data_IF_449347741777
#
_entry.id   IF_449347741777
#
_cell.length_a   1.000
_cell.length_b   1.000
_cell.length_c   1.000
_cell.angle_alpha   90.00
_cell.angle_beta   90.00
_cell.angle_gamma   90.00
#
_symmetry.space_group_name_H-M   'P 1'
#
loop_
_entity.id
_entity.type
_entity.pdbx_description
1 polymer ?
#
# COMPACT_ATOMS: atom_id res chain seq x y z
N UNK A 1 10.10 -21.32 31.70
CA UNK A 1 10.91 -20.65 30.53
C UNK A 1 9.98 -19.69 29.88
N UNK A 2 9.70 -18.30 30.20
CA UNK A 2 9.36 -17.28 29.33
C UNK A 2 10.10 -16.88 28.15
N UNK A 3 9.06 -17.44 26.83
CA UNK A 3 9.65 -17.10 25.59
C UNK A 3 9.44 -15.44 25.33
N UNK A 4 10.25 -14.50 25.19
CA UNK A 4 9.84 -12.99 25.16
C UNK A 4 8.87 -12.85 23.77
N UNK A 5 7.80 -12.77 24.02
CA UNK A 5 7.28 -12.06 23.06
C UNK A 5 8.21 -11.55 21.83
N UNK A 6 7.80 -12.11 20.63
CA UNK A 6 9.09 -11.57 19.32
C UNK A 6 8.35 -10.39 19.18
N UNK A 7 8.53 -8.95 19.47
CA UNK A 7 7.92 -8.14 19.21
C UNK A 7 8.14 -8.40 17.58
N UNK A 8 6.80 -8.36 16.62
CA UNK A 8 6.49 -7.97 15.39
C UNK A 8 7.15 -6.72 14.79
N UNK A 9 8.31 -6.86 14.14
CA UNK A 9 8.28 -5.99 13.52
C UNK A 9 7.81 -5.65 12.61
N UNK A 10 7.23 -4.88 12.12
CA UNK A 10 6.42 -4.49 10.79
C UNK A 10 7.89 -4.66 9.87
N UNK A 11 7.33 -5.18 8.77
CA UNK A 11 8.17 -5.48 7.47
C UNK A 11 8.22 -3.73 6.65
N UNK A 12 9.40 -2.99 5.94
CA UNK A 12 8.91 -2.03 5.64
C UNK A 12 8.24 -2.03 4.25
N UNK A 13 7.10 -0.89 4.21
CA UNK A 13 6.38 -0.59 3.02
C UNK A 13 7.26 -0.90 1.70
N UNK A 14 6.61 -1.86 0.97
CA UNK A 14 7.44 -2.27 -0.27
C UNK A 14 6.59 -1.84 -1.38
N UNK A 15 7.43 -0.92 -2.46
CA UNK A 15 7.06 0.00 -3.82
C UNK A 15 7.00 -1.22 -4.44
N UNK A 16 6.14 -1.49 -5.46
CA UNK A 16 6.45 -2.18 -6.77
C UNK A 16 6.15 -0.97 -7.92
N UNK A 17 7.24 -1.18 -8.70
CA UNK A 17 7.46 -0.28 -9.76
C UNK A 17 6.84 -0.08 -10.43
N UNK A 18 5.98 1.01 -11.28
CA UNK A 18 5.12 0.98 -12.43
C UNK A 18 5.90 0.98 -13.48
N UNK A 19 4.67 1.26 -14.95
CA UNK A 19 5.95 1.13 -16.09
C UNK A 19 6.63 2.67 -16.56
N UNK A 20 5.77 3.61 -15.63
CA UNK A 20 6.80 4.82 -16.32
C UNK A 20 7.69 5.26 -14.94
N UNK A 21 8.17 4.31 -14.44
CA UNK A 21 9.02 4.02 -13.49
C UNK A 21 10.62 3.25 -13.97
N UNK A 22 11.71 3.93 -13.87
CA UNK A 22 12.99 3.32 -14.43
C UNK A 22 13.06 1.58 -13.66
N UNK A 23 12.35 0.68 -14.33
CA UNK A 23 12.82 -0.88 -13.82
C UNK A 23 14.52 -1.26 -13.62
N UNK A 24 15.18 -0.81 -14.88
CA UNK A 24 16.44 -1.03 -14.74
C UNK A 24 17.50 -0.82 -13.29
N UNK A 25 18.28 -2.03 -12.71
CA UNK A 25 19.28 -2.06 -11.64
C UNK A 25 20.51 -2.92 -12.77
N UNK A 26 21.76 -2.08 -12.56
CA UNK A 26 23.11 -2.48 -12.53
C UNK A 26 23.23 -3.28 -11.56
N UNK A 27 23.80 -4.50 -11.39
CA UNK A 27 24.83 -5.04 -10.56
C UNK A 27 26.11 -5.79 -10.77
N UNK A 28 26.90 -5.32 -9.83
CA UNK A 28 28.14 -5.68 -10.16
C UNK A 28 28.61 -6.78 -8.76
N UNK A 29 29.18 -8.09 -9.00
CA UNK A 29 29.91 -8.77 -8.25
C UNK A 29 31.11 -8.32 -8.17
N UNK A 30 31.89 -8.44 -7.26
CA UNK A 30 33.22 -8.49 -6.98
C UNK A 30 34.09 -9.23 -8.22
N UNK A 31 33.58 -10.81 -7.97
CA UNK A 31 34.44 -11.98 -9.30
C UNK A 31 33.95 -12.04 -10.28
N UNK A 32 33.12 -11.22 -10.61
CA UNK A 32 32.45 -10.85 -12.23
C UNK A 32 32.71 -9.31 -12.73
N UNK A 33 32.85 -8.43 -12.14
CA UNK A 33 33.31 -7.11 -12.69
C UNK A 33 32.24 -6.71 -13.76
N UNK A 34 31.69 -7.19 -14.34
CA UNK A 34 30.66 -7.15 -15.70
C UNK A 34 29.48 -6.62 -15.15
N UNK A 35 29.09 -5.36 -15.38
CA UNK A 35 27.89 -4.84 -14.81
C UNK A 35 26.02 -5.74 -15.47
N UNK A 36 25.27 -6.52 -15.51
CA UNK A 36 24.07 -6.79 -15.17
C UNK A 36 23.08 -5.83 -15.40
N UNK A 37 22.05 -5.68 -16.52
CA UNK A 37 21.28 -4.89 -16.19
C UNK A 37 19.68 -5.84 -16.38
N UNK A 38 19.22 -5.58 -14.59
CA UNK A 38 18.20 -6.51 -14.89
C UNK A 38 16.76 -5.92 -14.42
N UNK A 39 16.00 -6.30 -14.84
CA UNK A 39 14.56 -5.54 -13.72
C UNK A 39 14.31 -5.74 -12.47
N UNK A 40 14.02 -4.78 -11.80
CA UNK A 40 13.74 -4.57 -10.41
C UNK A 40 12.32 -5.17 -9.84
N UNK A 41 11.91 -5.78 -9.18
CA UNK A 41 10.09 -6.32 -8.88
C UNK A 41 9.76 -5.12 -8.09
N UNK A 42 10.37 -4.99 -6.78
CA UNK A 42 10.01 -4.30 -5.83
C UNK A 42 11.32 -3.85 -5.23
N UNK A 43 10.83 -2.25 -4.66
CA UNK A 43 11.92 -1.64 -3.73
C UNK A 43 11.22 -1.14 -2.34
N UNK A 44 12.15 -1.01 -1.01
CA UNK A 44 11.77 -0.41 0.17
C UNK A 44 12.70 0.66 0.77
N UNK A 45 12.56 1.09 1.72
CA UNK A 45 13.26 1.78 2.79
C UNK A 45 14.64 1.43 2.76
N UNK A 46 14.84 -0.22 2.79
CA UNK A 46 15.97 -1.00 3.39
C UNK A 46 16.49 -1.62 2.57
N UNK A 47 15.68 -1.96 0.91
CA UNK A 47 16.35 -3.36 0.52
C UNK A 47 15.46 -3.48 -0.88
N UNK A 48 15.90 -4.43 -1.97
CA UNK A 48 15.10 -4.16 -3.15
C UNK A 48 14.84 -5.46 -3.59
N UNK A 49 14.12 -6.17 -4.95
CA UNK A 49 14.38 -7.45 -5.23
C UNK A 49 14.18 -7.35 -6.96
N UNK A 50 15.19 -7.95 -7.47
CA UNK A 50 15.67 -8.44 -8.59
C UNK A 50 15.61 -9.71 -9.59
N UNK A 51 15.21 -9.62 -10.69
CA UNK A 51 15.34 -11.12 -11.28
C UNK A 51 16.56 -11.42 -12.33
N UNK A 52 17.52 -11.91 -11.59
CA UNK A 52 18.62 -12.43 -12.63
C UNK A 52 18.96 -13.84 -13.24
N UNK A 53 19.47 -14.32 -14.35
CA UNK A 53 19.50 -15.15 -14.70
C UNK A 53 20.23 -16.42 -14.01
N UNK A 54 19.52 -17.54 -13.93
CA UNK A 54 20.81 -18.52 -12.79
C UNK A 54 22.05 -18.50 -13.22
N UNK A 55 22.48 -18.41 -14.27
CA UNK A 55 24.45 -18.04 -14.62
C UNK A 55 24.84 -16.53 -14.06
N UNK A 56 24.36 -15.92 -13.56
CA UNK A 56 24.84 -14.22 -12.69
C UNK A 56 24.48 -14.58 -11.71
N UNK A 57 23.29 -15.38 -11.20
CA UNK A 57 22.76 -15.34 -9.66
C UNK A 57 24.32 -14.69 -8.32
N UNK A 58 24.31 -14.01 -7.64
CA UNK A 58 25.00 -14.07 -6.95
C UNK A 58 24.98 -14.90 -5.65
N UNK A 59 26.01 -15.09 -4.64
CA UNK A 59 25.66 -16.47 -3.78
C UNK A 59 25.03 -15.31 -2.57
N UNK A 60 24.17 -16.56 -1.68
CA UNK A 60 23.67 -15.79 -0.50
C UNK A 60 24.74 -15.03 0.34
N UNK A 61 24.65 -14.16 1.24
CA UNK A 61 25.52 -13.36 2.21
C UNK A 61 26.62 -12.56 1.37
N UNK A 62 26.73 -12.40 0.01
CA UNK A 62 27.36 -11.80 -0.98
C UNK A 62 27.10 -10.46 -0.84
N UNK A 63 28.41 -9.39 -0.34
CA UNK A 63 27.99 -7.96 -0.54
C UNK A 63 28.17 -7.89 -2.57
N UNK A 64 27.09 -7.16 -2.98
CA UNK A 64 27.42 -6.74 -4.55
C UNK A 64 27.27 -5.37 -4.29
N UNK A 65 27.91 -4.02 -5.45
CA UNK A 65 27.45 -3.04 -5.92
C UNK A 65 26.53 -3.32 -6.73
N UNK A 66 25.45 -2.34 -6.55
CA UNK A 66 24.11 -1.93 -7.38
C UNK A 66 23.98 -0.45 -7.52
N UNK A 67 23.57 -0.35 -8.82
CA UNK A 67 23.14 1.05 -9.21
C UNK A 67 21.84 0.91 -9.81
N UNK A 68 20.80 2.38 -9.64
CA UNK A 68 19.66 1.51 -9.75
C UNK A 68 19.05 3.36 -9.70
N UNK A 69 18.09 3.38 -10.74
CA UNK A 69 17.43 4.77 -10.36
C UNK A 69 16.29 4.69 -9.40
N UNK A 70 16.15 5.36 -8.01
CA UNK A 70 15.42 5.33 -7.23
C UNK A 70 14.15 6.49 -7.33
N UNK A 71 12.94 5.83 -7.24
CA UNK A 71 11.55 6.27 -7.79
C UNK A 71 11.02 7.44 -7.15
N UNK A 72 11.15 8.90 -7.91
CA UNK A 72 10.97 9.98 -7.62
C UNK A 72 12.18 11.45 -7.30
N UNK A 73 13.53 10.33 -7.17
CA UNK A 73 15.07 10.83 -7.35
C UNK A 73 15.75 10.40 -8.11
N UNK A 74 16.71 10.54 -8.31
CA UNK A 74 18.05 10.55 -8.97
C UNK A 74 18.44 8.90 -9.23
N UNK A 75 19.27 9.14 -9.62
CA UNK A 75 20.26 7.30 -9.36
C UNK A 75 21.33 7.60 -8.35
N UNK A 76 21.09 6.29 -7.64
CA UNK A 76 21.66 5.58 -6.34
C UNK A 76 22.85 4.53 -6.76
N UNK A 77 23.71 4.85 -6.42
CA UNK A 77 24.57 3.63 -6.40
C UNK A 77 24.94 3.15 -4.75
N UNK A 78 24.83 1.92 -4.54
CA UNK A 78 25.57 1.55 -3.13
C UNK A 78 25.70 -0.21 -3.31
N UNK A 79 26.42 -0.13 -2.13
CA UNK A 79 26.76 -1.25 -1.66
C UNK A 79 25.06 -2.55 -0.90
N UNK A 80 25.18 -3.98 -1.48
CA UNK A 80 24.35 -4.42 -0.88
C UNK A 80 24.57 -5.35 -0.56
N UNK A 81 23.72 -6.37 0.71
CA UNK A 81 23.92 -8.03 0.92
C UNK A 81 22.82 -8.67 0.11
N UNK A 82 23.27 -9.90 -0.07
CA UNK A 82 22.40 -10.63 -0.53
C UNK A 82 21.87 -11.55 0.61
N UNK A 83 20.33 -11.32 0.77
CA UNK A 83 19.42 -11.91 1.70
C UNK A 83 19.05 -12.75 2.00
N UNK A 84 18.30 -13.00 0.17
CA UNK A 84 17.15 -14.17 -0.04
C UNK A 84 18.05 -14.43 -1.59
N UNK A 85 17.76 -15.76 -2.38
CA UNK A 85 17.51 -16.28 -3.42
C UNK A 85 16.61 -17.02 -3.79
N UNK A 86 15.11 -17.09 -4.86
CA UNK A 86 14.47 -17.68 -4.86
C UNK A 86 14.50 -18.12 -6.61
N UNK A 87 14.59 -19.82 -6.83
CA UNK A 87 15.12 -19.68 -8.09
C UNK A 87 13.00 -19.94 -8.74
N UNK A 88 12.78 -19.13 -9.71
CA UNK A 88 11.29 -18.61 -10.10
C UNK A 88 11.78 -19.97 -11.56
N UNK A 89 11.16 -21.20 -11.39
CA UNK A 89 10.77 -21.99 -12.63
C UNK A 89 9.77 -21.35 -13.28
N UNK A 90 9.94 -21.18 -14.18
CA UNK A 90 8.65 -20.98 -15.30
C UNK A 90 8.24 -22.05 -15.60
N UNK A 91 6.78 -22.21 -15.61
CA UNK A 91 6.12 -22.82 -16.74
C UNK A 91 6.37 -22.47 -18.13
N UNK A 92 6.96 -23.67 -18.71
CA UNK A 92 7.21 -23.05 -20.14
C UNK A 92 5.93 -23.59 -21.03
N UNK A 93 5.23 -22.10 -21.19
CA UNK A 93 4.18 -22.58 -22.20
C UNK A 93 5.34 -22.20 -23.56
N UNK A 94 5.21 -23.59 -24.00
CA UNK A 94 6.17 -23.18 -25.09
C UNK A 94 7.71 -22.27 -25.45
N UNK A 95 8.57 -23.32 -24.81
CA UNK A 95 9.94 -22.55 -25.08
C UNK A 95 10.78 -23.10 -24.25
N UNK A 96 11.81 -22.99 -24.45
CA UNK A 96 13.07 -22.71 -23.56
C UNK A 96 12.69 -22.87 -22.26
N UNK A 97 12.68 -23.25 -20.79
CA UNK A 97 12.05 -22.24 -19.83
C UNK A 97 13.41 -21.71 -19.64
N UNK A 98 13.43 -20.41 -19.40
CA UNK A 98 14.39 -19.28 -18.67
C UNK A 98 14.51 -18.91 -17.13
N UNK A 99 15.43 -19.91 -16.58
CA UNK A 99 16.00 -20.09 -15.28
C UNK A 99 16.26 -18.96 -15.09
N UNK A 100 15.27 -17.85 -14.49
CA UNK A 100 15.77 -16.71 -13.68
C UNK A 100 15.61 -16.86 -11.69
N UNK A 101 15.92 -15.97 -11.31
CA UNK A 101 16.70 -16.34 -10.05
C UNK A 101 16.21 -14.60 -9.09
N UNK A 102 15.31 -14.88 -8.47
CA UNK A 102 14.81 -13.39 -7.98
C UNK A 102 15.66 -13.81 -7.13
N UNK A 103 16.53 -12.53 -6.91
CA UNK A 103 17.62 -11.76 -5.71
C UNK A 103 16.82 -10.65 -4.87
N UNK A 104 16.92 -11.00 -3.47
CA UNK A 104 16.63 -9.72 -2.63
C UNK A 104 17.66 -9.49 -1.96
N UNK A 105 18.22 -8.37 -1.90
CA UNK A 105 19.22 -7.22 -1.24
C UNK A 105 18.74 -6.43 -0.18
N UNK A 106 19.77 -6.32 0.90
CA UNK A 106 19.56 -5.63 1.68
C UNK A 106 20.57 -4.35 1.24
N UNK A 107 19.98 -2.93 1.53
CA UNK A 107 21.13 -1.84 1.01
C UNK A 107 22.07 -1.65 2.56
N UNK A 108 23.05 -1.47 1.98
CA UNK A 108 24.02 -0.34 3.05
C UNK A 108 24.19 0.88 2.53
N UNK A 109 23.57 1.73 2.60
CA UNK A 109 23.52 3.11 2.28
C UNK A 109 23.75 4.03 3.18
N UNK A 110 24.40 5.29 3.03
CA UNK A 110 24.99 6.47 3.86
C UNK A 110 23.87 7.24 4.35
N UNK A 111 23.69 7.90 5.05
CA UNK A 111 22.67 8.21 5.89
C UNK A 111 22.17 9.63 4.79
N UNK A 112 22.51 10.06 3.80
CA UNK A 112 22.28 10.96 3.11
C UNK A 112 21.45 10.34 1.88
N UNK A 113 21.88 8.86 1.45
CA UNK A 113 21.11 8.02 0.45
C UNK A 113 19.69 7.76 1.02
N UNK A 114 19.66 7.21 2.62
CA UNK A 114 18.24 6.40 3.10
C UNK A 114 17.26 7.83 2.68
N UNK A 115 18.12 8.95 3.10
CA UNK A 115 17.21 10.12 3.11
C UNK A 115 16.39 10.68 2.24
N UNK A 116 17.01 10.40 0.97
CA UNK A 116 17.13 10.44 -0.37
C UNK A 116 16.08 9.55 -0.78
N UNK A 117 16.32 8.29 -0.80
CA UNK A 117 15.35 6.93 -0.74
C UNK A 117 14.31 7.19 -0.60
N UNK A 118 14.19 7.37 1.00
CA UNK A 118 12.59 7.73 1.82
C UNK A 118 12.08 8.39 1.15
N UNK A 119 12.63 9.62 0.87
CA UNK A 119 11.66 11.07 0.12
C UNK A 119 11.10 10.42 -1.16
N UNK A 120 11.67 9.65 -1.79
CA UNK A 120 11.25 9.63 -3.15
C UNK A 120 10.15 8.30 -3.11
N UNK A 121 10.40 7.46 -2.05
CA UNK A 121 9.40 6.27 -1.91
C UNK A 121 7.99 6.62 -1.27
N UNK A 122 8.14 7.84 -0.04
CA UNK A 122 7.11 8.30 0.61
C UNK A 122 6.25 9.11 -0.12
N UNK A 123 6.77 9.88 -1.42
CA UNK A 123 6.07 10.91 -2.62
C UNK A 123 5.33 9.61 -3.11
N UNK A 124 5.84 8.87 -3.58
CA UNK A 124 5.03 8.13 -4.24
C UNK A 124 4.36 6.76 -3.89
N UNK A 125 4.12 6.41 -2.61
CA UNK A 125 3.48 5.95 -1.29
C UNK A 125 2.32 7.19 -1.45
N UNK A 126 2.05 8.23 -1.46
CA UNK A 126 1.02 9.38 -1.04
C UNK A 126 0.57 9.27 -2.73
N UNK A 127 0.63 9.38 -3.14
CA UNK A 127 0.60 9.39 -4.72
C UNK A 127 -0.71 8.12 -5.10
N UNK A 128 0.38 6.88 -4.78
CA UNK A 128 -0.46 5.63 -4.45
C UNK A 128 -1.77 5.50 -3.48
N UNK A 129 -1.72 6.07 -2.43
CA UNK A 129 -2.71 5.94 -1.63
C UNK A 129 -3.64 7.59 -2.40
N UNK A 130 -3.71 8.60 -2.86
CA UNK A 130 -4.63 9.07 -3.46
C UNK A 130 -5.12 8.79 -4.57
N UNK A 131 -4.98 7.74 -5.39
CA UNK A 131 -5.59 7.24 -6.66
C UNK A 131 -6.34 6.01 -6.27
N UNK A 132 -5.77 5.10 -4.95
CA UNK A 132 -6.55 4.14 -4.18
C UNK A 132 -7.99 5.02 -3.89
N UNK A 133 -7.60 6.29 -3.06
CA UNK A 133 -8.65 6.95 -2.65
C UNK A 133 -9.73 7.35 -3.30
N UNK A 134 -8.87 7.76 -4.69
CA UNK A 134 -10.47 8.25 -6.08
C UNK A 134 -11.22 7.26 -6.24
N UNK A 135 -10.55 5.73 -6.44
CA UNK A 135 -10.88 5.07 -7.03
C UNK A 135 -12.32 4.09 -6.32
N UNK A 136 -11.67 3.96 -5.17
CA UNK A 136 -12.62 3.47 -3.73
C UNK A 136 -13.79 4.87 -3.98
N UNK A 137 -13.87 5.86 -3.96
CA UNK A 137 -15.04 7.37 -4.22
C UNK A 137 -15.44 6.96 -5.34
N UNK A 138 -14.85 6.45 -6.29
CA UNK A 138 -15.53 6.35 -7.63
C UNK A 138 -16.47 5.18 -7.54
N UNK A 139 -15.67 4.24 -7.30
CA UNK A 139 -16.50 2.87 -7.17
C UNK A 139 -18.09 3.39 -5.96
N UNK A 140 -17.68 4.22 -4.81
CA UNK A 140 -19.05 4.44 -3.88
C UNK A 140 -19.94 5.15 -4.54
N UNK A 141 -19.55 6.05 -5.70
CA UNK A 141 -20.45 6.84 -6.27
C UNK A 141 -21.12 6.07 -7.31
N UNK A 142 -20.29 5.09 -8.25
CA UNK A 142 -21.14 4.22 -9.19
C UNK A 142 -22.42 2.90 -8.74
N UNK A 143 -21.66 2.58 -7.05
CA UNK A 143 -22.65 1.65 -6.38
C UNK A 143 -24.01 2.65 -6.12
N UNK A 144 -23.61 3.84 -5.58
CA UNK A 144 -24.58 4.62 -5.39
C UNK A 144 -25.73 5.61 -6.73
N UNK A 145 -25.00 5.17 -7.98
CA UNK A 145 -25.66 5.58 -8.95
C UNK A 145 -26.86 4.19 -9.50
N UNK A 146 -26.09 3.17 -9.48
CA UNK A 146 -26.75 1.77 -9.86
C UNK A 146 -27.99 1.37 -8.81
N UNK A 147 -28.21 2.07 -7.32
CA UNK A 147 -29.09 1.91 -6.50
C UNK A 147 -29.90 3.18 -6.56
N UNK A 148 -30.22 3.77 -7.46
CA UNK A 148 -30.40 5.65 -7.44
C UNK A 148 -31.65 5.12 -7.05
N UNK A 149 -32.97 4.32 -7.10
CA UNK A 149 -34.07 3.51 -7.06
C UNK A 149 -34.32 3.31 -5.63
N UNK A 150 -33.73 2.54 -4.97
CA UNK A 150 -33.52 2.08 -3.80
C UNK A 150 -33.14 3.40 -2.81
N UNK A 151 -32.19 4.10 -3.57
CA UNK A 151 -31.31 5.15 -2.78
C UNK A 151 -32.79 6.31 -2.23
N UNK A 152 -33.59 6.75 -3.74
CA UNK A 152 -34.80 7.52 -3.47
C UNK A 152 -35.88 6.76 -2.52
N UNK A 153 -35.75 6.15 -2.58
CA UNK A 153 -36.95 5.27 -1.56
C UNK A 153 -36.59 5.37 -0.14
N UNK A 154 -35.38 4.61 0.41
CA UNK A 154 -34.78 5.19 1.61
C UNK A 154 -35.07 6.30 2.07
N UNK A 155 -34.61 7.35 1.41
CA UNK A 155 -34.80 8.58 1.65
C UNK A 155 -35.78 9.22 1.81
N UNK A 156 -37.05 8.77 1.17
CA UNK A 156 -38.23 9.35 0.92
C UNK A 156 -38.72 8.35 2.35
N UNK A 157 -38.97 7.17 2.57
CA UNK A 157 -38.81 6.54 3.71
C UNK A 157 -38.66 7.05 5.05
N UNK A 158 -36.89 7.43 5.03
CA UNK A 158 -36.78 8.58 6.35
C UNK A 158 -37.26 9.83 6.54
N UNK A 159 -37.45 10.51 5.21
CA UNK A 159 -38.54 11.81 5.16
C UNK A 159 -39.86 11.74 5.98
N UNK A 160 -40.62 10.47 5.74
CA UNK A 160 -41.80 10.05 5.95
C UNK A 160 -42.00 10.42 7.80
N UNK A 161 -41.03 8.82 8.22
CA UNK A 161 -40.64 8.78 9.49
C UNK A 161 -40.44 9.93 10.27
N UNK A 162 -39.36 11.09 9.73
CA UNK A 162 -39.16 12.81 10.16
C UNK A 162 -40.75 13.05 10.40
N UNK A 163 -41.22 13.42 9.34
CA UNK A 163 -42.63 14.02 9.10
C UNK A 163 -43.38 13.52 9.93
N UNK A 164 -43.54 12.17 10.08
CA UNK A 164 -44.72 11.86 11.30
C UNK A 164 -44.41 12.00 12.57
N UNK A 165 -42.95 11.86 12.86
CA UNK A 165 -42.72 12.49 14.11
C UNK A 165 -42.55 13.81 14.38
N UNK A 166 -42.40 14.35 13.69
CA UNK A 166 -42.88 16.13 14.06
C UNK A 166 -44.40 16.16 14.17
N UNK A 167 -45.04 15.77 13.47
CA UNK A 167 -46.43 15.87 14.00
C UNK A 167 -47.03 15.29 15.02
N UNK A 168 -46.13 14.08 15.09
CA UNK A 168 -46.61 13.61 16.84
C UNK A 168 -46.13 13.94 18.06
N UNK A 169 -45.23 15.11 17.47
CA UNK A 169 -44.22 15.41 18.56
C UNK A 169 -44.69 16.96 19.00
N UNK A 170 -45.37 17.25 17.88
CA UNK A 170 -46.10 19.14 18.17
C UNK A 170 -46.56 18.75 19.78
N UNK A 171 -46.55 20.08 20.16
CA UNK A 171 -47.41 20.59 21.59
C UNK A 171 -48.51 20.46 21.07
N UNK A 172 -49.30 19.34 22.13
CA UNK A 172 -50.91 19.74 21.97
C UNK A 172 -51.54 20.96 22.07
N UNK A 173 -52.49 21.90 21.22
CA UNK A 173 -53.35 23.04 21.87
C UNK A 173 -53.48 23.16 23.35
N UNK A 174 -53.19 22.30 24.53
CA UNK A 174 -53.77 21.87 25.49
C UNK A 174 -52.06 22.05 26.26
N UNK A 175 -50.86 22.55 25.72
CA UNK A 175 -49.94 22.53 26.28
C UNK A 175 -49.74 23.81 26.80
N UNK A 176 -49.50 24.40 28.23
CA UNK A 176 -49.46 25.69 28.66
C UNK A 176 -47.82 25.28 29.12
N UNK A 177 -47.50 26.19 28.68
CA UNK A 177 -45.93 26.45 28.69
C UNK A 177 -45.12 26.73 30.28
N UNK A 178 -46.56 27.53 30.93
CA UNK A 178 -46.66 28.18 32.05
C UNK A 178 -47.19 27.35 33.39
N UNK A 179 -47.16 25.98 32.99
CA UNK A 179 -47.53 24.73 34.43
C UNK A 179 -46.07 24.10 34.37
N UNK A 180 -45.50 24.22 35.16
CA UNK A 180 -44.33 23.05 35.26
C UNK A 180 -44.80 22.11 36.10
N UNK A 181 -45.44 21.16 35.59
CA UNK A 181 -46.13 20.00 36.68
C UNK A 181 -44.55 19.69 36.97
N UNK A 182 -44.14 19.17 38.15
CA UNK A 182 -42.95 18.59 38.76
C UNK A 182 -42.94 17.04 38.46
N UNK A 183 -42.35 16.84 38.02
CA UNK A 183 -42.25 15.04 37.53
C UNK A 183 -42.37 14.19 38.98
N UNK A 184 -43.54 13.77 38.55
CA UNK A 184 -43.86 12.87 39.74
C UNK A 184 -45.80 12.51 40.07
N UNK A 185 -46.50 13.45 39.37
CA UNK A 185 -47.34 13.63 39.52
C UNK A 185 -48.59 13.44 38.30
N UNK A 186 -48.89 11.86 38.05
CA UNK A 186 -49.57 11.22 37.02
C UNK A 186 -50.82 11.18 37.50
N UNK A 187 -51.83 11.41 37.66
CA UNK A 187 -53.08 10.06 38.38
C UNK A 187 -53.61 9.64 37.03
N UNK A 188 -53.37 8.65 37.07
CA UNK A 188 -54.28 7.76 35.93
C UNK A 188 -55.74 7.66 36.19
#
# INVERSE_FOLDING_TARGET
MNNPVRKWFGRAPRYVLRPEDNQFVRFANEIRQKSTGIEILDISKTGMAFTVRRENAPRLSENIIIEFEAPGTGQIACYARVVRLEEQSERASWGTPKKAVIVAVQFLLKKGQIKHLGRGLEEKFEQLKAQKNREVFRRRIETIKENTKLTILYLAVIFALVFVFYFLTQPRKNYNKNQTIPWGTRNF
#
